data_IF_641862835082
#
_entry.id   IF_641862835082
#
_cell.length_a   1.000
_cell.length_b   1.000
_cell.length_c   1.000
_cell.angle_alpha   90.00
_cell.angle_beta   90.00
_cell.angle_gamma   90.00
#
_symmetry.space_group_name_H-M   'P 1'
#
loop_
_entity.id
_entity.type
_entity.pdbx_description
1 polymer ?
#
# COMPACT_ATOMS: atom_id res chain seq x y z
N UNK A 1 1.79 23.71 7.50
CA UNK A 1 0.91 22.30 7.07
C UNK A 1 2.28 21.77 6.79
N UNK A 2 2.09 20.57 6.79
CA UNK A 2 3.59 19.56 6.29
C UNK A 2 2.97 19.34 5.02
N UNK A 3 3.52 18.77 3.87
CA UNK A 3 3.57 18.31 3.05
C UNK A 3 2.44 17.14 2.82
N UNK A 4 2.91 16.39 3.27
CA UNK A 4 1.50 15.15 3.85
C UNK A 4 0.52 15.55 3.97
N UNK A 5 0.33 16.28 5.11
CA UNK A 5 -1.26 16.98 5.46
C UNK A 5 -2.25 17.80 4.25
N UNK A 6 -0.86 18.45 3.29
CA UNK A 6 -1.31 19.30 2.52
C UNK A 6 -1.58 18.39 1.07
N UNK A 7 -1.30 17.09 0.71
CA UNK A 7 -2.00 16.68 0.13
C UNK A 7 -3.08 15.59 0.13
N UNK A 8 -3.30 15.04 1.61
CA UNK A 8 -4.37 14.60 2.56
C UNK A 8 -5.59 15.54 1.56
N UNK A 9 -5.50 16.87 2.27
CA UNK A 9 -6.23 17.91 2.34
C UNK A 9 -6.43 18.07 0.87
N UNK A 10 -6.34 18.26 -0.13
CA UNK A 10 -5.55 18.99 -1.46
C UNK A 10 -6.75 17.69 -2.16
N UNK A 11 -6.09 16.43 -1.94
CA UNK A 11 -6.81 14.99 -2.70
C UNK A 11 -8.13 14.40 -1.96
N UNK A 12 -8.46 15.26 -1.27
CA UNK A 12 -9.18 14.73 -0.29
C UNK A 12 -9.80 13.28 0.35
N UNK A 13 -8.51 12.40 0.60
CA UNK A 13 -8.00 11.54 1.19
C UNK A 13 -8.61 11.09 2.39
N UNK A 14 -8.96 9.96 2.17
CA UNK A 14 -9.73 9.28 3.97
C UNK A 14 -9.05 8.00 4.19
N UNK A 15 -9.13 8.06 5.49
CA UNK A 15 -8.08 6.84 6.30
C UNK A 15 -8.55 5.54 5.47
N UNK A 16 -7.94 4.68 5.40
CA UNK A 16 -8.07 3.35 4.29
C UNK A 16 -7.90 1.93 5.68
N UNK A 17 -8.88 1.10 5.74
CA UNK A 17 -9.09 0.11 6.52
C UNK A 17 -7.40 -0.21 7.01
N UNK A 18 -6.87 -0.46 5.98
CA UNK A 18 -5.21 -1.34 6.59
C UNK A 18 -4.72 -0.08 7.17
N UNK A 19 -5.44 0.68 6.99
CA UNK A 19 -3.89 2.08 7.56
C UNK A 19 -3.56 2.80 6.62
N UNK A 20 -3.44 4.17 6.80
CA UNK A 20 -2.76 5.40 6.12
C UNK A 20 -4.13 6.21 4.86
N UNK A 21 -3.98 6.96 4.67
CA UNK A 21 -4.84 7.59 3.81
C UNK A 21 -5.36 7.05 2.04
N UNK A 22 -6.35 7.61 1.37
CA UNK A 22 -6.74 6.80 -0.18
C UNK A 22 -7.67 7.82 -0.57
N UNK A 23 -7.38 7.48 -2.07
CA UNK A 23 -8.64 8.28 -2.62
C UNK A 23 -8.84 7.59 -3.89
N UNK A 24 -9.54 7.27 -4.23
CA UNK A 24 -10.24 6.78 -5.69
C UNK A 24 -9.85 7.67 -6.63
N UNK A 25 -9.20 7.78 -7.51
CA UNK A 25 -8.82 8.80 -8.52
C UNK A 25 -9.98 7.76 -10.11
N UNK A 26 -9.71 6.62 -10.18
CA UNK A 26 -10.59 6.48 -11.57
C UNK A 26 -11.38 4.79 -11.01
N UNK A 27 -11.99 4.94 -11.92
CA UNK A 27 -12.65 3.18 -11.79
C UNK A 27 -13.61 2.39 -12.89
N UNK A 28 -13.45 1.50 -13.57
CA UNK A 28 -14.30 1.32 -14.42
C UNK A 28 -14.09 -0.51 -14.25
N UNK A 29 -15.07 -1.18 -14.88
CA UNK A 29 -15.48 -2.95 -14.50
C UNK A 29 -13.50 -3.23 -14.67
N UNK A 30 -12.80 -2.72 -15.33
CA UNK A 30 -11.54 -3.64 -15.92
C UNK A 30 -10.76 -3.09 -14.79
N UNK A 31 -10.76 -1.97 -14.10
CA UNK A 31 -9.55 -1.37 -13.72
C UNK A 31 -10.20 -0.45 -12.19
N UNK A 32 -9.12 -0.12 -11.27
CA UNK A 32 -9.24 1.20 -10.58
C UNK A 32 -7.68 1.11 -9.97
N UNK A 33 -7.90 2.90 -10.16
CA UNK A 33 -6.56 3.48 -9.21
C UNK A 33 -6.73 4.25 -7.96
N UNK A 34 -6.46 4.26 -6.82
CA UNK A 34 -6.21 5.04 -5.98
C UNK A 34 -4.93 5.70 -5.92
N UNK A 35 -5.02 6.89 -5.06
CA UNK A 35 -3.59 7.55 -4.86
C UNK A 35 -3.45 7.00 -3.45
N UNK A 36 -2.57 6.26 -2.49
CA UNK A 36 -2.17 5.99 -1.41
C UNK A 36 -1.18 6.70 -1.03
N UNK A 37 -1.62 7.11 0.95
CA UNK A 37 -0.52 7.97 1.50
C UNK A 37 -0.17 7.30 2.86
N UNK A 38 0.77 6.99 3.00
CA UNK A 38 1.57 6.78 4.64
C UNK A 38 2.55 8.03 5.08
N UNK A 39 2.09 8.25 6.20
CA UNK A 39 3.02 9.32 7.44
C UNK A 39 3.75 8.23 8.04
N UNK A 40 4.59 8.87 8.46
CA UNK A 40 5.49 8.13 9.58
C UNK A 40 5.64 7.50 10.53
N UNK A 41 4.43 7.88 11.30
CA UNK A 41 3.68 7.03 12.12
C UNK A 41 2.79 5.96 11.67
N UNK A 42 2.49 6.04 10.84
CA UNK A 42 1.40 4.77 10.23
C UNK A 42 1.97 3.63 9.64
N UNK A 43 1.05 2.57 9.49
CA UNK A 43 2.09 1.42 8.76
C UNK A 43 0.58 0.74 7.96
N UNK A 44 0.82 0.48 7.23
CA UNK A 44 -0.10 -0.27 6.21
C UNK A 44 -0.32 -2.12 6.78
N UNK A 45 -1.06 -2.26 7.48
CA UNK A 45 -0.96 -3.75 8.07
C UNK A 45 -1.24 -4.73 6.91
N UNK A 46 -1.04 -5.82 7.75
CA UNK A 46 -0.55 -7.18 6.67
C UNK A 46 -1.96 -7.30 6.18
N UNK A 47 -2.20 -7.37 4.97
CA UNK A 47 -3.41 -7.47 4.45
C UNK A 47 -2.92 -8.42 2.71
N UNK A 48 -4.07 -9.01 2.04
CA UNK A 48 -3.75 -9.81 1.26
C UNK A 48 -5.07 -9.13 -0.04
N UNK A 49 -5.09 -9.30 -1.26
CA UNK A 49 -5.89 -9.07 -2.32
C UNK A 49 -6.33 -10.23 -3.26
N UNK A 50 -7.23 -10.73 -3.17
CA UNK A 50 -7.64 -11.62 -4.48
C UNK A 50 -7.37 -11.15 -5.71
N UNK A 51 -7.05 -10.11 -6.11
CA UNK A 51 -6.53 -9.51 -7.29
C UNK A 51 -4.84 -8.98 -7.45
N UNK A 52 -4.54 -8.82 -8.92
CA UNK A 52 -3.20 -8.67 -8.83
C UNK A 52 -3.53 -7.10 -9.04
N UNK A 53 -2.70 -6.68 -8.12
CA UNK A 53 -2.06 -4.68 -7.54
C UNK A 53 -0.77 -4.42 -8.32
N UNK A 54 -0.34 -3.30 -8.74
CA UNK A 54 0.56 -2.56 -9.23
C UNK A 54 0.47 -1.37 -8.22
N UNK A 55 1.72 -1.09 -7.60
CA UNK A 55 2.12 -0.18 -6.81
C UNK A 55 3.34 0.84 -7.92
N UNK A 56 2.84 2.28 -7.43
CA UNK A 56 3.93 2.68 -8.60
C UNK A 56 4.33 4.54 -7.36
N UNK A 57 5.48 4.09 -7.55
CA UNK A 57 6.04 5.58 -6.52
C UNK A 57 5.34 7.08 -6.96
N UNK A 58 5.14 7.42 -6.50
CA UNK A 58 5.09 9.15 -6.92
C UNK A 58 5.78 10.20 -6.22
N UNK A 59 5.77 9.86 -4.81
CA UNK A 59 6.57 11.66 -4.22
C UNK A 59 6.67 11.04 -2.73
N UNK A 60 7.95 11.82 -2.43
CA UNK A 60 8.13 11.32 -0.80
C UNK A 60 9.14 10.69 -0.68
N UNK A 61 9.61 9.95 0.18
CA UNK A 61 10.43 8.84 0.89
C UNK A 61 10.19 7.97 0.52
N UNK A 62 11.19 6.70 0.19
CA UNK A 62 10.65 5.64 -0.43
C UNK A 62 9.95 4.62 0.88
N UNK A 63 9.01 3.84 -0.11
CA UNK A 63 8.38 2.89 0.57
C UNK A 63 8.80 1.81 0.69
N UNK A 64 8.98 1.05 1.95
CA UNK A 64 9.37 -0.37 2.46
C UNK A 64 8.11 -1.27 2.20
N UNK A 65 8.42 -2.29 1.26
CA UNK A 65 6.97 -3.11 1.26
C UNK A 65 7.12 -4.59 1.37
N UNK A 66 6.46 -5.23 2.24
CA UNK A 66 6.96 -6.27 3.44
C UNK A 66 5.82 -7.26 2.65
N UNK A 67 6.37 -8.71 2.23
CA UNK A 67 5.96 -9.70 1.35
C UNK A 67 6.09 -10.95 2.04
N UNK A 68 4.99 -11.92 2.15
CA UNK A 68 5.00 -12.92 2.61
C UNK A 68 4.10 -13.91 2.08
N UNK A 69 4.46 -15.24 1.59
CA UNK A 69 3.84 -16.04 0.76
C UNK A 69 2.92 -17.29 1.53
N UNK A 70 3.84 -17.79 2.73
CA UNK A 70 3.93 -18.53 3.74
C UNK A 70 3.59 -18.20 5.02
N UNK A 71 3.41 -17.08 5.34
CA UNK A 71 3.26 -16.16 6.79
C UNK A 71 3.93 -16.65 8.05
N UNK A 72 5.24 -17.36 7.22
CA UNK A 72 6.11 -17.64 7.98
C UNK A 72 7.62 -16.49 8.02
N UNK A 73 8.16 -16.51 6.77
CA UNK A 73 9.22 -15.69 6.21
C UNK A 73 8.41 -14.55 5.26
N UNK A 74 9.54 -13.71 4.74
CA UNK A 74 9.03 -12.27 4.63
C UNK A 74 10.38 -12.02 4.00
N UNK A 75 10.06 -11.06 2.86
CA UNK A 75 11.05 -10.13 2.05
C UNK A 75 10.60 -8.66 1.82
N UNK A 76 11.46 -7.91 1.36
CA UNK A 76 11.02 -6.72 1.73
C UNK A 76 11.62 -6.06 0.18
N UNK A 77 11.23 -4.96 -0.27
CA UNK A 77 11.44 -3.96 -1.39
C UNK A 77 11.24 -2.78 -1.32
N UNK A 78 12.54 -2.01 -1.41
CA UNK A 78 11.97 -0.55 -1.04
C UNK A 78 11.56 0.46 -2.13
N UNK A 79 10.60 0.54 -2.70
CA UNK A 79 10.24 1.51 -3.46
C UNK A 79 10.07 2.80 -3.55
N UNK A 80 10.30 3.54 -5.04
CA UNK A 80 10.97 4.59 -5.11
C UNK A 80 12.77 5.11 -4.60
N UNK A 81 13.48 3.85 -4.04
CA UNK A 81 14.88 4.02 -3.72
C UNK A 81 15.39 3.07 -5.34
N UNK A 82 16.66 3.67 -5.60
CA UNK A 82 17.46 3.16 -6.46
C UNK A 82 16.74 2.40 -7.97
N UNK A 83 15.63 3.96 -8.40
CA UNK A 83 15.10 4.05 -9.69
C UNK A 83 14.44 2.96 -9.57
N UNK A 84 13.56 2.54 -8.98
CA UNK A 84 12.59 0.32 -8.55
C UNK A 84 11.34 1.85 -8.38
N UNK A 85 10.78 2.18 -9.08
CA UNK A 85 9.08 3.12 -8.98
C UNK A 85 7.98 1.77 -9.09
N UNK A 86 7.99 1.03 -10.10
CA UNK A 86 6.75 0.07 -9.62
C UNK A 86 7.38 -1.12 -9.07
N UNK A 87 5.75 -1.81 -8.51
CA UNK A 87 6.09 -3.49 -7.90
C UNK A 87 4.68 -3.52 -8.05
N UNK A 88 4.92 -4.74 -8.72
CA UNK A 88 3.33 -5.88 -8.78
C UNK A 88 3.88 -6.77 -7.65
N UNK A 89 2.39 -6.63 -6.36
CA UNK A 89 1.92 -7.81 -5.93
C UNK A 89 1.22 -8.48 -6.46
N UNK A 90 1.44 -9.78 -6.10
CA UNK A 90 0.60 -10.76 -6.32
C UNK A 90 -0.48 -11.27 -5.62
N UNK A 91 -1.48 -11.41 -6.45
CA UNK A 91 -2.43 -11.83 -5.66
C UNK A 91 -2.46 -12.95 -4.99
N UNK A 92 -3.37 -12.47 -3.99
CA UNK A 92 -3.32 -13.64 -2.82
C UNK A 92 -1.94 -13.68 -1.60
N UNK A 93 -1.16 -13.03 -1.83
CA UNK A 93 -0.07 -12.67 -1.11
C UNK A 93 -0.20 -12.16 -0.05
N UNK A 94 0.42 -11.81 1.32
CA UNK A 94 0.44 -11.12 2.35
C UNK A 94 1.58 -9.99 2.09
N UNK A 95 0.54 -8.77 2.45
CA UNK A 95 1.71 -7.71 2.59
C UNK A 95 1.42 -6.82 3.35
N UNK A 96 2.41 -5.82 3.38
CA UNK A 96 2.44 -4.68 4.25
C UNK A 96 3.31 -3.74 3.76
N UNK A 97 2.63 -1.98 4.48
CA UNK A 97 3.88 -0.99 4.38
C UNK A 97 4.11 0.15 5.00
N UNK A 98 5.29 0.53 5.21
CA UNK A 98 5.74 1.33 5.59
C UNK A 98 6.59 2.32 5.17
N UNK A 99 6.95 3.96 5.30
CA UNK A 99 7.59 4.66 4.49
C UNK A 99 8.82 4.74 5.32
N UNK A 100 9.74 5.26 4.63
CA UNK A 100 11.35 5.35 5.48
C UNK A 100 11.10 6.42 5.68
N UNK A 101 10.73 7.48 5.47
CA UNK A 101 11.11 8.70 6.60
C UNK A 101 9.39 9.36 7.05
N UNK A 102 9.20 10.61 6.06
CA UNK A 102 8.27 11.33 6.62
C UNK A 102 6.78 11.21 6.25
N UNK A 103 6.78 10.99 5.02
CA UNK A 103 5.14 10.43 4.26
C UNK A 103 6.12 9.71 2.29
N UNK A 104 5.15 8.91 2.31
CA UNK A 104 5.13 8.06 0.56
C UNK A 104 4.19 8.16 0.36
N UNK A 105 3.56 8.86 -1.18
CA UNK A 105 3.00 8.72 -2.18
C UNK A 105 3.15 7.69 -3.04
N UNK A 106 2.01 7.23 -2.91
CA UNK A 106 2.24 5.87 -4.05
C UNK A 106 0.56 6.14 -5.14
N UNK A 107 0.79 5.40 -6.22
CA UNK A 107 -0.41 4.96 -6.68
C UNK A 107 -0.71 3.34 -6.82
N UNK A 108 -1.78 2.95 -6.52
CA UNK A 108 -2.09 1.48 -6.79
C UNK A 108 -3.55 1.61 -7.79
N UNK A 109 -2.81 0.39 -8.50
CA UNK A 109 -3.56 -0.21 -9.49
C UNK A 109 -4.28 -1.11 -9.32
N UNK A 110 -5.15 -1.67 -9.53
CA UNK A 110 -5.86 -3.36 -9.32
C UNK A 110 -7.22 -3.12 -10.23
N UNK A 111 -6.22 -4.53 -10.51
CA UNK A 111 -7.13 -5.31 -12.11
C UNK A 111 -7.77 -6.84 -12.47
N UNK A 112 -8.87 -7.36 -12.39
CA UNK A 112 -10.03 -6.12 -12.54
C UNK A 112 -10.08 -5.19 -11.25
N UNK A 113 -11.26 -4.31 -11.56
CA UNK A 113 -11.36 -2.83 -9.97
C UNK A 113 -11.35 -3.74 -9.02
N UNK A 114 -10.88 -3.23 -8.38
CA UNK A 114 -11.04 -3.49 -6.74
C UNK A 114 -12.20 -3.53 -6.08
N UNK A 115 -12.75 -4.28 -5.54
CA UNK A 115 -14.38 -4.24 -4.85
C UNK A 115 -13.90 -4.83 -3.03
N UNK A 116 -14.02 -4.22 -1.96
CA UNK A 116 -13.21 -4.60 -0.62
C UNK A 116 -13.61 -5.83 -0.11
N UNK A 117 -14.50 -6.65 -0.94
CA UNK A 117 -14.43 -8.53 -0.98
C UNK A 117 -13.19 -8.52 -1.16
N UNK A 118 -12.29 -8.05 -2.25
CA UNK A 118 -11.16 -8.92 -2.77
C UNK A 118 -10.31 -8.87 -1.37
N UNK A 119 -10.52 -7.77 -0.63
CA UNK A 119 -9.71 -7.39 0.77
C UNK A 119 -9.79 -8.63 1.84
N UNK A 120 -8.30 -8.81 2.42
CA UNK A 120 -8.58 -9.45 3.39
C UNK A 120 -7.47 -9.02 4.24
N UNK A 121 -8.14 -8.37 5.64
CA UNK A 121 -7.07 -7.97 6.60
C UNK A 121 -6.32 -8.94 7.80
N UNK A 122 -5.02 -8.87 7.69
CA UNK A 122 -5.08 -10.32 8.92
C UNK A 122 -5.32 -9.79 10.32
N UNK A 123 -5.88 -10.58 11.25
CA UNK A 123 -6.00 -10.35 12.76
C UNK A 123 -5.21 -9.45 13.52
N UNK A 124 -5.74 -8.59 13.97
CA UNK A 124 -5.07 -7.24 14.91
C UNK A 124 -3.71 -8.18 15.22
N UNK A 125 -2.85 -7.44 15.44
CA UNK A 125 -1.33 -7.93 15.87
C UNK A 125 -0.45 -9.40 14.66
N UNK A 126 -0.96 -9.62 13.99
CA UNK A 126 -0.72 -10.88 13.01
C UNK A 126 0.23 -10.11 12.74
N UNK A 127 1.41 -10.92 11.91
CA UNK A 127 2.53 -11.23 11.41
C UNK A 127 3.13 -11.73 10.94
N UNK A 128 3.80 -12.44 9.72
CA UNK A 128 4.62 -13.18 9.31
C UNK A 128 6.21 -14.12 10.29
N UNK A 129 5.46 -15.77 10.83
CA UNK A 129 6.39 -15.61 12.21
C UNK A 129 7.82 -15.14 12.44
N UNK A 130 8.78 -14.83 11.26
CA UNK A 130 10.06 -13.97 11.50
C UNK A 130 10.20 -12.81 11.00
N UNK A 131 9.09 -12.27 11.07
CA UNK A 131 9.19 -10.68 10.73
C UNK A 131 8.90 -10.00 12.52
N UNK A 132 9.80 -8.47 12.48
CA UNK A 132 10.59 -8.60 13.75
C UNK A 132 9.36 -7.24 14.30
#
# INVERSE_FOLDING_TARGET
>A
MSISKTLIKYHKMIPHPEGGHYVEVFRNKDVSHIYFLLEKHEFSHWHKISKNETLHFYSGNPLTIFTSKDGINFETVDLGSKNNFIYNVKKNSWFAMKTKGSYSLIGCTVAPAFEFDDLELAPVGWKPKNFW
#
